data_IF_512350228421
#
_entry.id   IF_512350228421
#
_cell.length_a   1.000
_cell.length_b   1.000
_cell.length_c   1.000
_cell.angle_alpha   90.00
_cell.angle_beta   90.00
_cell.angle_gamma   90.00
#
_symmetry.space_group_name_H-M   'P 1'
#
loop_
_entity.id
_entity.type
_entity.pdbx_description
1 polymer ?
#
# COMPACT_ATOMS: atom_id res chain seq x y z
N UNK A 1 -2.07 -23.73 18.08
CA UNK A 1 -2.10 -23.35 17.41
C UNK A 1 -2.44 -21.59 17.69
N UNK A 2 -1.33 -20.71 17.03
CA UNK A 2 -1.05 -19.66 16.94
C UNK A 2 -2.22 -18.52 16.41
N UNK A 3 -3.23 -17.91 16.52
CA UNK A 3 -4.05 -16.92 16.01
C UNK A 3 -3.90 -17.09 14.87
N UNK A 4 -2.45 -16.22 14.01
CA UNK A 4 -1.82 -16.10 12.74
C UNK A 4 -2.17 -17.55 12.26
N UNK A 5 -1.58 -19.10 12.51
CA UNK A 5 -2.03 -19.90 12.18
C UNK A 5 -3.29 -20.45 11.86
N UNK A 6 -3.79 -20.45 12.99
CA UNK A 6 -5.46 -20.77 12.67
C UNK A 6 -6.37 -19.80 11.96
N UNK A 7 -6.00 -18.88 11.39
CA UNK A 7 -6.39 -17.70 10.57
C UNK A 7 -6.10 -18.34 9.01
N UNK A 8 -4.64 -18.89 8.85
CA UNK A 8 -4.48 -19.16 7.41
C UNK A 8 -4.93 -20.98 7.15
N UNK A 9 -5.09 -21.61 8.04
CA UNK A 9 -5.56 -22.90 8.15
C UNK A 9 -7.16 -22.76 7.42
N UNK A 10 -7.69 -22.00 7.51
CA UNK A 10 -9.14 -21.72 7.59
C UNK A 10 -9.43 -20.84 5.76
N UNK A 11 -8.22 -21.01 5.19
CA UNK A 11 -8.01 -20.09 3.80
C UNK A 11 -8.17 -21.54 2.81
N UNK A 12 -8.08 -21.65 1.66
CA UNK A 12 -8.65 -22.37 0.66
C UNK A 12 -6.98 -22.06 0.08
N UNK A 13 -6.04 -22.95 -0.05
CA UNK A 13 -4.70 -22.94 -0.35
C UNK A 13 -4.81 -22.57 -2.01
N UNK A 14 -5.41 -22.94 -2.92
CA UNK A 14 -5.50 -22.39 -4.55
C UNK A 14 -5.70 -20.81 -4.69
N UNK A 15 -6.70 -20.59 -3.71
CA UNK A 15 -7.20 -19.17 -3.39
C UNK A 15 -5.78 -18.40 -2.94
N UNK A 16 -5.20 -18.57 -2.66
CA UNK A 16 -3.65 -18.54 -1.61
C UNK A 16 -2.88 -18.17 -2.22
N UNK A 17 -2.37 -19.38 -3.06
CA UNK A 17 -1.53 -19.48 -4.63
C UNK A 17 -1.77 -18.13 -6.01
N UNK A 18 -3.12 -18.15 -5.68
CA UNK A 18 -3.83 -17.16 -7.12
C UNK A 18 -3.58 -15.57 -6.39
N UNK A 19 -3.74 -15.63 -5.10
CA UNK A 19 -2.96 -14.02 -4.11
C UNK A 19 -1.92 -13.82 -4.64
N UNK A 20 -1.03 -14.91 -4.55
CA UNK A 20 -0.06 -14.52 -4.28
C UNK A 20 0.78 -14.33 -5.87
N UNK A 21 0.36 -15.08 -6.63
CA UNK A 21 0.49 -15.15 -8.11
C UNK A 21 0.59 -13.54 -8.65
N UNK A 22 -1.13 -13.22 -8.30
CA UNK A 22 -0.97 -11.67 -8.48
C UNK A 22 -0.09 -10.81 -7.78
N UNK A 23 -0.22 -10.88 -6.76
CA UNK A 23 0.76 -9.90 -6.44
C UNK A 23 2.12 -9.50 -6.55
N UNK A 24 2.86 -11.16 -7.06
CA UNK A 24 4.39 -11.01 -7.47
C UNK A 24 4.38 -10.35 -8.77
N UNK A 25 3.26 -10.84 -10.01
CA UNK A 25 3.11 -9.92 -10.95
C UNK A 25 2.24 -8.53 -10.96
N UNK A 26 1.92 -8.23 -9.99
CA UNK A 26 1.60 -6.32 -9.87
C UNK A 26 2.17 -5.85 -11.15
N UNK A 27 1.71 -5.04 -12.31
CA UNK A 27 2.80 -4.21 -12.53
C UNK A 27 1.54 -3.08 -13.23
N UNK A 28 1.39 -1.61 -12.97
CA UNK A 28 0.67 -0.95 -13.79
C UNK A 28 0.98 -0.64 -15.08
N UNK A 29 2.24 -0.48 -15.55
CA UNK A 29 2.94 -0.63 -16.70
C UNK A 29 3.23 -1.31 -17.80
N UNK A 30 2.80 -2.40 -17.54
CA UNK A 30 2.80 -3.52 -18.39
C UNK A 30 1.24 -4.26 -19.29
N UNK A 31 1.30 -2.76 -20.02
CA UNK A 31 0.05 -2.73 -20.89
C UNK A 31 0.48 -1.96 -22.16
N UNK A 32 -0.44 -2.33 -22.97
CA UNK A 32 -0.50 -1.62 -24.31
C UNK A 32 -0.31 0.34 -24.37
N UNK A 33 -0.39 0.66 -23.35
CA UNK A 33 -0.20 2.21 -23.55
C UNK A 33 0.95 2.52 -22.71
N UNK A 34 1.66 1.99 -21.79
CA UNK A 34 2.76 2.46 -21.16
C UNK A 34 4.12 1.45 -21.62
N UNK A 35 3.89 -0.12 -22.15
CA UNK A 35 5.19 -0.63 -22.66
C UNK A 35 5.79 -1.29 -21.52
N UNK A 36 5.64 -1.21 -20.52
CA UNK A 36 6.83 -1.34 -19.12
C UNK A 36 7.26 0.08 -18.83
N UNK A 37 6.82 1.18 -18.74
CA UNK A 37 7.24 2.61 -18.56
C UNK A 37 6.75 3.08 -17.31
N UNK A 38 6.76 2.58 -16.39
CA UNK A 38 6.34 3.01 -14.50
C UNK A 38 6.28 4.09 -14.53
N UNK A 39 7.01 5.27 -14.93
CA UNK A 39 7.13 6.42 -14.89
C UNK A 39 6.00 7.13 -15.38
N UNK A 40 5.94 7.23 -16.91
CA UNK A 40 4.80 6.74 -17.69
C UNK A 40 3.09 6.66 -17.20
N UNK A 41 2.89 5.32 -16.83
CA UNK A 41 2.11 4.86 -15.92
C UNK A 41 1.56 5.45 -14.45
N UNK A 42 2.44 5.82 -13.65
CA UNK A 42 2.18 6.31 -12.40
C UNK A 42 2.38 8.28 -12.74
N UNK A 43 2.37 8.69 -13.84
CA UNK A 43 2.12 9.64 -14.32
C UNK A 43 1.00 10.15 -14.84
N UNK A 44 0.22 8.91 -15.47
CA UNK A 44 -0.92 9.22 -15.90
C UNK A 44 -2.33 9.33 -15.18
N UNK A 45 -1.92 8.49 -13.71
CA UNK A 45 -2.61 9.00 -12.43
C UNK A 45 -3.25 10.16 -12.14
N UNK A 46 -4.48 10.13 -12.71
CA UNK A 46 -5.07 11.91 -12.24
C UNK A 46 -5.86 12.29 -11.35
N UNK A 47 -5.68 10.88 -10.51
CA UNK A 47 -6.75 11.12 -8.91
C UNK A 47 -5.61 12.01 -7.90
N UNK A 48 -5.82 12.78 -7.04
CA UNK A 48 -5.58 12.74 -5.84
C UNK A 48 -5.11 11.89 -5.07
N UNK A 49 -3.95 11.53 -4.86
CA UNK A 49 -3.21 10.37 -4.30
C UNK A 49 -2.98 10.80 -2.78
N UNK A 50 -3.08 9.77 -1.69
CA UNK A 50 -2.35 9.86 -0.42
C UNK A 50 -1.89 8.47 -0.45
N UNK A 51 -0.63 8.41 -0.05
CA UNK A 51 0.22 7.01 0.24
C UNK A 51 0.67 7.36 1.64
N UNK A 52 0.46 6.31 2.09
CA UNK A 52 0.37 6.60 3.59
C UNK A 52 1.47 4.91 4.14
N UNK A 53 2.50 4.43 3.59
CA UNK A 53 3.16 3.56 4.35
C UNK A 53 3.62 3.46 5.54
N UNK A 54 3.96 2.68 6.27
CA UNK A 54 4.23 2.76 7.50
C UNK A 54 5.94 2.88 7.65
N UNK A 55 6.25 3.61 8.61
CA UNK A 55 7.68 3.89 8.73
C UNK A 55 8.52 3.23 9.02
N UNK A 56 8.03 1.17 9.47
CA UNK A 56 8.77 0.27 10.07
C UNK A 56 8.40 -0.87 8.78
N UNK A 57 7.95 -0.55 7.79
CA UNK A 57 7.25 -1.29 6.65
C UNK A 57 8.31 -2.38 6.05
N UNK A 58 8.52 -3.40 6.03
CA UNK A 58 9.01 -4.57 5.45
C UNK A 58 8.91 -4.77 3.83
N UNK A 59 7.77 -4.90 3.70
CA UNK A 59 7.31 -5.12 2.28
C UNK A 59 6.85 -4.37 1.46
N UNK A 60 6.43 -2.71 2.02
CA UNK A 60 6.04 -1.93 1.39
C UNK A 60 7.07 -0.26 1.64
N UNK A 61 8.30 -0.27 1.15
CA UNK A 61 9.19 0.82 2.39
C UNK A 61 8.65 1.94 1.93
N UNK A 62 8.89 2.65 2.83
CA UNK A 62 8.89 4.48 2.33
C UNK A 62 9.51 5.28 1.52
N UNK A 63 10.80 4.58 1.22
CA UNK A 63 11.19 4.92 0.20
C UNK A 63 11.41 4.67 -1.07
N UNK A 64 10.62 3.45 -1.60
CA UNK A 64 9.66 2.80 -3.24
C UNK A 64 8.60 3.74 -2.85
N UNK A 65 7.37 3.78 -2.02
CA UNK A 65 6.63 4.88 -2.61
C UNK A 65 7.31 6.77 -2.62
N UNK A 66 8.05 6.96 -1.88
CA UNK A 66 8.58 8.67 -2.03
C UNK A 66 8.63 8.39 -3.53
N UNK A 67 9.80 7.43 -4.25
CA UNK A 67 9.58 7.16 -6.02
C UNK A 67 8.05 7.16 -6.62
N UNK A 68 7.38 6.84 -6.22
CA UNK A 68 5.86 6.26 -6.50
C UNK A 68 5.28 7.74 -6.92
N UNK A 69 5.38 8.41 -5.59
CA UNK A 69 5.03 9.70 -5.41
C UNK A 69 5.46 10.95 -6.19
N UNK A 70 6.70 10.70 -6.13
CA UNK A 70 7.40 11.54 -7.34
C UNK A 70 7.32 11.85 -8.85
N UNK A 71 6.60 10.80 -9.20
CA UNK A 71 6.64 10.29 -10.76
C UNK A 71 4.64 10.59 -10.81
N UNK A 72 4.39 10.82 -9.94
CA UNK A 72 2.90 11.33 -9.58
C UNK A 72 2.25 12.29 -10.20
N UNK A 73 1.53 12.95 -10.57
CA UNK A 73 1.23 14.32 -10.48
C UNK A 73 0.41 14.86 -9.37
N UNK A 74 -0.27 14.52 -8.91
CA UNK A 74 -1.37 15.03 -7.74
C UNK A 74 -1.31 13.92 -6.61
N UNK A 75 0.04 13.38 -6.19
CA UNK A 75 0.42 13.12 -4.66
C UNK A 75 0.81 13.41 -3.56
N UNK A 76 0.54 12.97 -2.52
CA UNK A 76 1.27 13.31 -1.15
C UNK A 76 1.79 11.50 -0.56
N UNK A 77 2.68 11.80 0.06
CA UNK A 77 3.04 10.96 0.63
C UNK A 77 3.14 11.22 1.88
N UNK A 78 2.36 10.57 3.21
CA UNK A 78 2.44 10.64 4.07
C UNK A 78 3.28 9.80 5.21
N UNK A 79 4.35 9.45 5.79
CA UNK A 79 4.43 8.31 6.39
C UNK A 79 3.91 8.01 7.53
N UNK A 80 3.40 6.74 8.63
CA UNK A 80 2.73 6.72 9.59
C UNK A 80 3.82 6.55 9.98
N UNK A 81 3.70 7.48 11.37
CA UNK A 81 4.97 6.57 12.54
C UNK A 81 4.77 5.80 13.35
N UNK A 82 5.02 4.37 12.93
CA UNK A 82 4.07 3.43 13.51
C UNK A 82 5.75 2.43 13.82
N UNK A 83 5.57 1.66 15.10
CA UNK A 83 6.52 0.18 14.88
C UNK A 83 5.42 -0.85 14.56
N UNK A 84 4.46 -0.67 13.61
CA UNK A 84 3.77 -2.28 13.77
C UNK A 84 4.17 -2.62 12.57
N UNK A 85 4.79 -1.67 11.52
CA UNK A 85 5.57 -2.68 10.20
C UNK A 85 4.22 -2.21 9.24
N UNK A 86 4.57 -3.09 8.78
CA UNK A 86 2.60 -3.23 7.73
C UNK A 86 1.49 -3.28 8.38
N UNK A 87 1.56 -3.63 9.42
CA UNK A 87 -0.13 -3.94 10.18
C UNK A 87 -0.22 -2.49 10.69
N UNK A 88 0.34 -1.22 10.33
CA UNK A 88 0.25 0.07 10.62
C UNK A 88 -1.49 0.66 9.62
N UNK A 89 -1.11 -0.01 8.14
CA UNK A 89 -2.07 0.05 7.44
C UNK A 89 -3.55 -0.18 7.52
N UNK A 90 -3.70 -1.28 8.59
CA UNK A 90 -4.42 -1.60 9.19
C UNK A 90 -4.90 -1.82 10.98
N UNK A 91 -5.29 -0.52 11.24
CA UNK A 91 -5.04 0.34 12.60
C UNK A 91 -5.55 -0.31 14.05
N UNK A 92 -6.61 -1.43 13.87
CA UNK A 92 -7.75 -2.03 14.56
C UNK A 92 -7.39 -2.20 15.91
N UNK A 93 -6.27 -2.34 16.19
CA UNK A 93 -5.27 -2.52 17.60
C UNK A 93 -4.31 -1.34 17.88
N UNK A 94 -4.25 -0.42 17.11
CA UNK A 94 -3.84 1.05 17.10
C UNK A 94 -4.36 2.03 17.39
N UNK A 95 -4.57 2.37 17.97
CA UNK A 95 -5.79 4.38 17.83
C UNK A 95 -5.05 5.22 17.77
N UNK A 96 -4.04 5.14 17.69
CA UNK A 96 -2.78 5.99 17.35
C UNK A 96 -2.54 6.39 15.83
N UNK A 97 -2.29 5.30 15.33
CA UNK A 97 -2.23 5.07 13.54
C UNK A 97 -3.30 4.99 13.18
N UNK A 98 -4.37 4.98 13.68
CA UNK A 98 -5.62 4.93 13.22
C UNK A 98 -6.57 6.69 13.10
N UNK A 99 -6.33 7.12 14.71
CA UNK A 99 -6.25 8.61 13.79
C UNK A 99 -4.83 9.66 13.43
N UNK A 100 -3.94 8.74 12.77
CA UNK A 100 -2.90 9.25 12.27
C UNK A 100 -4.00 9.22 10.48
N UNK A 101 -4.16 8.28 10.37
CA UNK A 101 -5.13 8.22 8.96
C UNK A 101 -6.43 8.65 9.19
N UNK A 102 -7.04 8.64 9.82
CA UNK A 102 -8.42 9.15 9.76
C UNK A 102 -7.90 10.92 9.94
N UNK A 103 -7.18 11.35 10.67
CA UNK A 103 -6.95 12.99 10.22
C UNK A 103 -6.48 13.15 8.62
N UNK A 104 -5.21 12.63 7.77
CA UNK A 104 -5.15 12.82 6.41
C UNK A 104 -6.02 11.97 5.56
N UNK A 105 -6.84 11.32 5.86
CA UNK A 105 -8.19 11.66 5.43
C UNK A 105 -9.37 12.37 5.29
N UNK A 106 -9.85 12.83 6.15
CA UNK A 106 -10.29 13.89 6.20
C UNK A 106 -9.58 15.09 5.64
N UNK A 107 -8.39 15.44 5.67
CA UNK A 107 -7.96 16.46 4.90
C UNK A 107 -8.15 16.32 3.69
N UNK A 108 -7.73 15.36 3.07
CA UNK A 108 -7.88 14.63 1.49
C UNK A 108 -9.30 14.75 1.15
N UNK A 109 -10.48 14.85 1.78
CA UNK A 109 -11.92 15.01 1.65
C UNK A 109 -12.47 16.07 1.85
N UNK A 110 -12.06 16.98 2.71
CA UNK A 110 -12.11 18.58 2.92
C UNK A 110 -12.14 19.48 1.11
#
# INVERSE_FOLDING_TARGET
MTVWEANYLKRDPDNLLSHIWAWQHADISANELYHGDLHKALAAITARALIMPSATDLYFQVEDNRLEVAAMRNAELRVIPSDWGHRAGMPTQNAEDARFINQALLKLLA
#
